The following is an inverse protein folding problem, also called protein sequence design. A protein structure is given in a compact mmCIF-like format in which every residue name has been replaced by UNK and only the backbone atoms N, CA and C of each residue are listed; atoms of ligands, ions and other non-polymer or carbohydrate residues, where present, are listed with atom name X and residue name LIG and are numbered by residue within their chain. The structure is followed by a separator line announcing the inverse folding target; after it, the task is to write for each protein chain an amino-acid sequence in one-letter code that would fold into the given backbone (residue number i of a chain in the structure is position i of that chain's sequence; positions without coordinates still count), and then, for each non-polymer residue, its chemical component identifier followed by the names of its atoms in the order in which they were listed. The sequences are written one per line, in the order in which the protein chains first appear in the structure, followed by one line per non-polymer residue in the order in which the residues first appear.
data_IF_933292123066
#
_entry.id   IF_933292123066
#
_cell.length_a   1.000
_cell.length_b   1.000
_cell.length_c   1.000
_cell.angle_alpha   90.00
_cell.angle_beta   90.00
_cell.angle_gamma   90.00
#
_symmetry.space_group_name_H-M   'P 1'
#
loop_
_entity.id
_entity.type
_entity.pdbx_description
1 polymer ?
#
# COMPACT_ATOMS: atom_id res chain seq x y z
N UNK A 1 5.71 29.32 1.45
CA UNK A 1 4.75 28.96 0.03
C UNK A 1 3.74 27.73 0.09
N UNK A 2 2.61 28.44 0.55
CA UNK A 2 1.11 27.54 0.74
C UNK A 2 1.02 26.92 -0.69
N UNK A 3 0.90 25.72 -1.33
CA UNK A 3 0.36 25.16 -2.07
C UNK A 3 -0.48 23.38 -1.51
N UNK A 4 -1.71 24.11 -0.76
CA UNK A 4 -3.06 23.31 -0.37
C UNK A 4 -3.54 22.00 -1.49
N UNK A 5 -2.61 20.82 -1.36
CA UNK A 5 -3.66 19.68 -1.32
C UNK A 5 -3.52 19.53 0.33
N UNK A 6 -3.91 20.09 0.64
CA UNK A 6 -5.04 19.32 1.60
C UNK A 6 -6.07 18.25 1.85
N UNK A 7 -5.43 16.97 1.27
CA UNK A 7 -6.12 15.84 0.95
C UNK A 7 -5.65 15.24 2.14
N UNK A 8 -6.59 15.42 3.33
CA UNK A 8 -6.22 14.38 4.59
C UNK A 8 -5.23 13.41 4.35
N UNK A 9 -4.36 13.27 5.00
CA UNK A 9 -3.46 12.18 5.15
C UNK A 9 -4.53 10.93 5.36
N UNK A 10 -5.06 9.83 4.18
CA UNK A 10 -5.88 8.60 4.23
C UNK A 10 -4.64 7.23 4.12
N UNK A 11 -4.92 6.31 5.18
CA UNK A 11 -4.20 4.93 4.86
C UNK A 11 -4.53 4.72 3.25
N UNK A 12 -3.48 4.37 2.91
CA UNK A 12 -3.48 4.55 1.03
C UNK A 12 -3.10 2.81 0.78
N UNK A 13 -3.02 1.98 -0.07
CA UNK A 13 -2.17 0.97 -0.30
C UNK A 13 -1.84 0.90 -1.44
N UNK A 14 -0.31 0.99 -1.99
CA UNK A 14 0.15 0.63 -2.93
C UNK A 14 0.45 -0.62 -4.08
N UNK A 15 -0.62 -1.12 -5.08
CA UNK A 15 -0.29 -2.31 -5.68
C UNK A 15 1.10 -2.00 -6.87
N UNK A 16 1.97 -2.99 -6.28
CA UNK A 16 2.50 -3.27 -7.55
C UNK A 16 2.66 -5.06 -8.22
N UNK A 17 2.82 -4.65 -9.50
CA UNK A 17 2.18 -6.19 -9.92
C UNK A 17 3.20 -6.30 -11.13
N UNK A 18 3.89 -7.64 -11.17
CA UNK A 18 5.01 -7.68 -12.68
C UNK A 18 4.02 -8.80 -13.51
N UNK A 19 4.21 -8.19 -14.64
CA UNK A 19 3.47 -8.88 -16.21
C UNK A 19 3.83 -10.07 -16.21
N UNK A 20 5.37 -9.91 -16.09
CA UNK A 20 6.47 -11.45 -16.72
C UNK A 20 6.53 -11.86 -15.58
N UNK A 21 6.16 -12.52 -14.65
CA UNK A 21 6.66 -12.33 -13.22
C UNK A 21 7.69 -12.59 -12.66
N UNK A 22 8.57 -11.67 -13.10
CA UNK A 22 9.74 -11.72 -12.53
C UNK A 22 10.08 -10.59 -11.68
N UNK A 23 9.33 -10.37 -10.99
CA UNK A 23 9.11 -9.35 -9.48
C UNK A 23 7.27 -10.27 -8.85
N UNK A 24 7.63 -10.25 -7.64
CA UNK A 24 6.53 -10.64 -6.80
C UNK A 24 5.10 -9.93 -7.09
N UNK A 25 4.49 -10.32 -6.85
CA UNK A 25 2.94 -8.74 -6.23
C UNK A 25 3.34 -8.41 -5.12
N UNK A 26 3.40 -7.58 -4.89
CA UNK A 26 3.20 -6.77 -3.40
C UNK A 26 2.49 -5.20 -3.21
N UNK A 27 1.96 -5.44 -1.32
CA UNK A 27 0.95 -4.78 -1.12
C UNK A 27 1.50 -3.78 -0.59
N UNK A 28 1.72 -2.78 -0.35
CA UNK A 28 2.34 -1.62 0.42
C UNK A 28 1.43 -0.63 1.24
N UNK A 29 1.15 -0.56 2.21
CA UNK A 29 0.33 0.16 2.89
C UNK A 29 0.95 0.67 3.46
N UNK A 30 0.66 2.63 3.38
CA UNK A 30 0.92 3.73 3.74
C UNK A 30 -0.07 4.54 4.19
N UNK A 31 0.84 5.73 4.48
CA UNK A 31 0.13 7.60 4.49
C UNK A 31 0.27 7.88 3.27
N UNK A 32 0.56 7.55 2.19
CA UNK A 32 1.01 8.69 0.76
C UNK A 32 0.25 9.71 0.46
N UNK A 33 0.57 10.85 -0.45
CA UNK A 33 0.53 11.79 -0.85
C UNK A 33 0.95 12.21 -2.57
N UNK A 34 -0.29 12.05 -3.46
CA UNK A 34 0.64 12.76 -4.94
C UNK A 34 0.88 13.64 -4.77
N UNK A 35 2.15 14.03 -5.39
CA UNK A 35 2.97 15.02 -5.34
C UNK A 35 3.45 15.32 -6.81
N UNK A 36 3.22 14.87 -7.94
CA UNK A 36 3.25 15.03 -8.98
C UNK A 36 2.66 14.42 -10.52
N UNK A 37 2.47 14.80 -11.16
CA UNK A 37 1.51 14.20 -12.44
C UNK A 37 2.24 13.06 -12.76
N UNK A 38 3.18 12.95 -13.05
CA UNK A 38 3.62 11.96 -13.30
C UNK A 38 3.77 10.59 -12.89
N UNK A 39 2.62 10.17 -11.46
CA UNK A 39 2.69 9.67 -10.59
C UNK A 39 3.70 9.38 -9.11
N UNK A 40 4.62 10.83 -9.22
CA UNK A 40 4.97 10.48 -7.98
C UNK A 40 4.25 10.22 -6.76
N UNK A 41 4.70 9.68 -5.64
CA UNK A 41 3.90 9.77 -4.17
C UNK A 41 4.72 9.68 -3.28
N UNK A 42 4.79 10.66 -2.38
CA UNK A 42 5.27 10.62 -0.76
C UNK A 42 4.76 10.38 0.04
N UNK A 43 5.43 9.80 1.04
CA UNK A 43 4.60 8.91 2.06
C UNK A 43 5.50 8.16 2.88
N UNK A 44 5.08 8.13 4.34
CA UNK A 44 5.19 7.06 5.00
C UNK A 44 4.94 5.22 4.56
N UNK A 45 5.37 4.19 4.79
CA UNK A 45 5.07 2.66 4.43
C UNK A 45 5.49 2.39 5.82
N UNK A 46 4.25 1.41 5.72
CA UNK A 46 4.02 0.29 7.33
C UNK A 46 4.24 -1.13 7.21
N UNK A 47 5.18 -1.49 5.98
CA UNK A 47 5.54 -2.98 5.34
C UNK A 47 5.03 -2.88 3.97
N UNK A 48 5.54 -4.32 3.84
CA UNK A 48 4.77 -4.84 2.18
C UNK A 48 5.29 -6.29 2.86
N UNK A 49 3.96 -6.91 1.96
CA UNK A 49 3.56 -8.06 1.48
C UNK A 49 3.79 -8.04 0.68
N UNK A 50 4.51 -9.58 0.00
CA UNK A 50 4.87 -10.22 -0.97
C UNK A 50 4.06 -11.46 -1.41
N UNK A 51 3.31 -11.15 -2.64
CA UNK A 51 2.94 -12.68 -3.07
C UNK A 51 3.42 -13.08 -4.21
N UNK A 52 4.34 -14.22 -4.29
CA UNK A 52 4.88 -15.03 -5.55
C UNK A 52 3.84 -15.48 -6.72
N UNK A 53 3.99 -14.87 -8.07
CA UNK A 53 3.42 -15.68 -8.58
C UNK A 53 3.19 -17.28 -9.12
N UNK A 54 3.34 -17.89 -7.92
CA UNK A 54 3.62 -19.23 -8.41
C UNK A 54 2.43 -19.75 -7.35
N UNK A 55 1.71 -21.20 -6.74
CA UNK A 55 0.81 -21.69 -6.22
C UNK A 55 -0.71 -21.06 -6.10
N UNK A 56 -0.71 -21.37 -5.11
CA UNK A 56 -2.38 -20.34 -4.62
C UNK A 56 -1.94 -19.02 -4.59
N UNK A 57 -1.49 -18.37 -5.73
CA UNK A 57 -2.15 -17.09 -5.37
C UNK A 57 -2.61 -16.19 -5.55
N UNK A 58 -4.33 -16.59 -5.64
CA UNK A 58 -5.62 -15.65 -5.17
C UNK A 58 -5.90 -15.94 -3.69
N UNK A 59 -5.54 -17.28 -2.88
CA UNK A 59 -6.02 -17.13 -1.18
C UNK A 59 -4.82 -15.77 -1.23
N UNK A 60 -3.78 -16.12 -1.47
CA UNK A 60 -2.33 -15.66 -0.90
C UNK A 60 -2.29 -13.91 -0.96
N UNK A 61 -3.01 -13.08 -2.06
CA UNK A 61 -3.56 -12.36 -2.19
C UNK A 61 -4.45 -12.06 -0.98
N UNK A 62 -6.23 -12.66 -1.60
CA UNK A 62 -7.27 -12.50 0.02
C UNK A 62 -6.45 -12.51 1.14
N UNK A 63 -5.32 -13.24 2.08
CA UNK A 63 -4.90 -13.26 3.27
C UNK A 63 -3.91 -11.80 3.24
N UNK A 64 -3.44 -11.52 2.08
CA UNK A 64 -2.47 -10.71 2.41
C UNK A 64 -3.40 -9.03 2.23
N UNK A 65 -4.18 -9.16 1.86
CA UNK A 65 -5.11 -8.07 2.33
C UNK A 65 -6.02 -7.75 3.23
N UNK A 66 -6.00 -8.90 4.14
CA UNK A 66 -6.95 -9.05 5.55
C UNK A 66 -5.89 -8.80 6.36
N UNK A 67 -4.42 -8.89 5.69
CA UNK A 67 -3.34 -8.31 7.15
C UNK A 67 -3.05 -6.98 7.05
N UNK A 68 -3.44 -6.60 5.64
CA UNK A 68 -3.61 -4.72 5.62
C UNK A 68 -4.52 -4.07 6.47
N UNK A 69 -5.74 -4.81 6.17
CA UNK A 69 -6.56 -4.07 7.38
C UNK A 69 -6.76 -4.35 8.27
N UNK A 70 -5.70 -5.15 8.96
CA UNK A 70 -5.41 -5.52 10.61
C UNK A 70 -3.85 -4.53 10.58
N UNK A 71 -3.16 -4.09 9.48
CA UNK A 71 -2.27 -2.46 9.98
C UNK A 71 -3.10 -1.92 10.22
N UNK A 72 -4.01 -1.12 8.77
CA UNK A 72 -4.21 0.15 8.68
C UNK A 72 -5.39 0.09 10.82
N UNK A 73 -6.34 -1.05 11.24
CA UNK A 73 -6.97 -0.34 12.46
C UNK A 73 -5.71 -0.37 13.40
N UNK A 74 -4.51 -0.99 13.51
CA UNK A 74 -3.38 -1.18 14.53
C UNK A 74 -2.96 0.58 14.75
N UNK A 75 -2.99 1.14 13.33
CA UNK A 75 -1.73 2.77 13.18
C UNK A 75 -3.20 3.41 13.64
N UNK A 76 -4.79 3.41 13.19
CA UNK A 76 -5.79 4.02 13.88
C UNK A 76 -5.79 3.78 15.64
N UNK A 77 -6.00 3.09 16.09
CA UNK A 77 -6.27 2.47 17.41
C UNK A 77 -5.09 3.54 18.09
N UNK A 78 -3.73 3.50 17.69
CA UNK A 78 -2.38 4.24 18.05
C UNK A 78 -2.35 5.85 17.73
N UNK A 79 -3.45 6.51 17.10
CA UNK A 79 -3.84 7.71 17.01
C UNK A 79 -4.66 8.32 17.77
N UNK A 80 -5.30 7.94 19.08
CA UNK A 80 -5.92 8.62 20.15
C UNK A 80 -4.61 9.05 21.18
#
# INVERSE_FOLDING_TARGET
REGANKGTEVPEIILLNSHDGSSSYQMIPGMFRFVCTNGLVCGTSFGEIRVPHKGDIVGRVIEGAYEVLGIFDKITEGVD
#
